data_IF_320717176930
#
_entry.id   IF_320717176930
#
_cell.length_a   1.000
_cell.length_b   1.000
_cell.length_c   1.000
_cell.angle_alpha   90.00
_cell.angle_beta   90.00
_cell.angle_gamma   90.00
#
_symmetry.space_group_name_H-M   'P 1'
#
loop_
_entity.id
_entity.type
_entity.pdbx_description
1 polymer ?
#
# COMPACT_ATOMS: atom_id res chain seq x y z
N UNK A 1 4.80 -3.00 -6.41
CA UNK A 1 3.31 -2.39 -7.08
C UNK A 1 2.08 -2.74 -6.49
N UNK A 2 1.72 -2.12 -5.31
CA UNK A 2 0.01 -2.16 -4.98
C UNK A 2 -0.72 -2.30 -5.75
N UNK A 3 -1.44 -3.07 -5.39
CA UNK A 3 -2.94 -3.42 -4.94
C UNK A 3 -3.88 -3.72 -4.20
N UNK A 4 -5.25 -2.64 -4.00
CA UNK A 4 -6.35 -2.56 -3.24
C UNK A 4 -7.17 -3.18 -3.52
N UNK A 5 -7.87 -4.31 -2.96
CA UNK A 5 -9.15 -5.08 -3.55
C UNK A 5 -10.00 -4.85 -2.30
N UNK A 6 -11.26 -3.78 -2.61
CA UNK A 6 -12.36 -3.96 -1.30
C UNK A 6 -13.38 -4.75 -1.79
N UNK A 7 -13.87 -5.60 -1.62
CA UNK A 7 -15.22 -6.23 -1.93
C UNK A 7 -15.47 -6.22 -3.11
N UNK A 8 -14.08 -7.27 -3.77
CA UNK A 8 -13.97 -8.16 -5.26
C UNK A 8 -13.93 -6.31 -6.04
N UNK A 9 -14.00 -4.97 -5.71
CA UNK A 9 -13.72 -3.64 -6.31
C UNK A 9 -12.51 -3.60 -6.32
N UNK A 10 -11.38 -3.14 -6.99
CA UNK A 10 -9.95 -2.47 -7.51
C UNK A 10 -10.67 -1.02 -6.89
N UNK A 11 -9.42 -0.59 -5.73
CA UNK A 11 -8.96 0.53 -5.58
C UNK A 11 -8.36 1.19 -6.18
N UNK A 12 -8.32 2.34 -7.02
CA UNK A 12 -7.76 2.91 -7.77
C UNK A 12 -6.86 3.56 -6.97
N UNK A 13 -5.55 4.16 -6.79
CA UNK A 13 -4.61 4.80 -5.73
C UNK A 13 -4.46 5.64 -6.62
N UNK A 14 -4.65 7.04 -6.26
CA UNK A 14 -4.43 8.18 -6.94
C UNK A 14 -3.24 8.90 -7.82
N UNK A 15 -3.02 9.19 -8.60
CA UNK A 15 -1.83 9.54 -8.86
C UNK A 15 -0.73 10.46 -7.93
N UNK A 16 0.69 10.79 -8.21
CA UNK A 16 0.88 11.64 -7.37
C UNK A 16 1.08 11.77 -5.93
N UNK A 17 0.52 10.90 -5.34
CA UNK A 17 0.41 10.31 -3.87
C UNK A 17 1.60 10.59 -3.33
N UNK A 18 1.85 11.28 -2.28
CA UNK A 18 3.34 11.66 -1.82
C UNK A 18 4.40 13.08 -2.33
N UNK A 19 3.72 13.47 -3.60
CA UNK A 19 4.49 14.47 -4.20
C UNK A 19 4.41 15.27 -3.83
N UNK A 20 4.79 15.87 -2.72
CA UNK A 20 4.68 17.56 -2.53
C UNK A 20 5.63 18.28 -3.52
N UNK A 21 4.72 19.45 -3.98
CA UNK A 21 5.34 20.20 -4.85
C UNK A 21 5.40 21.14 -3.86
N UNK A 22 6.72 21.45 -3.77
CA UNK A 22 7.31 22.77 -3.36
C UNK A 22 9.02 22.59 -3.09
N UNK A 23 9.41 21.65 -4.35
CA UNK A 23 11.08 22.42 -4.98
C UNK A 23 12.12 21.99 -3.98
N UNK A 24 11.86 20.79 -2.70
CA UNK A 24 12.71 19.92 -1.81
C UNK A 24 12.06 18.47 -1.57
N UNK A 25 13.24 17.76 -2.01
CA UNK A 25 13.56 16.39 -1.96
C UNK A 25 12.47 15.89 -2.24
N UNK A 26 12.18 14.96 -3.53
CA UNK A 26 10.96 13.19 -3.81
C UNK A 26 11.32 12.68 -2.22
N UNK A 27 9.61 12.44 -1.71
CA UNK A 27 9.71 11.58 -0.37
C UNK A 27 9.97 10.16 -0.53
N UNK A 28 10.96 9.48 -0.39
CA UNK A 28 11.42 8.19 -1.15
C UNK A 28 10.65 7.00 -1.51
N UNK A 29 9.04 7.91 -1.12
CA UNK A 29 7.66 6.34 -1.53
C UNK A 29 7.12 7.74 -2.30
N UNK A 30 6.40 7.15 -3.55
CA UNK A 30 5.87 7.95 -4.08
C UNK A 30 5.03 7.25 -5.68
N UNK A 31 4.04 7.83 -5.99
CA UNK A 31 2.68 6.76 -6.86
C UNK A 31 3.43 8.04 -8.10
N UNK A 32 4.07 7.21 -8.98
CA UNK A 32 4.15 8.13 -10.22
C UNK A 32 2.83 8.64 -11.02
N UNK A 33 2.14 7.66 -11.02
CA UNK A 33 1.00 7.37 -11.73
C UNK A 33 -0.31 6.91 -11.39
N UNK A 34 -1.39 6.88 -12.16
CA UNK A 34 -3.53 6.47 -11.06
C UNK A 34 -2.81 5.05 -11.42
N UNK A 35 -2.07 4.31 -11.72
CA UNK A 35 -2.14 2.63 -11.96
C UNK A 35 -1.75 2.05 -10.63
N UNK A 36 -1.08 2.42 -9.57
CA UNK A 36 -0.89 1.59 -8.03
C UNK A 36 0.33 1.39 -8.32
N UNK A 37 1.27 2.19 -9.44
CA UNK A 37 2.44 1.60 -9.79
C UNK A 37 3.33 2.48 -7.94
N UNK A 38 3.50 1.95 -7.05
CA UNK A 38 4.46 2.73 -6.28
C UNK A 38 6.12 3.10 -6.28
N UNK A 39 6.53 3.28 -6.87
CA UNK A 39 7.85 3.86 -6.87
C UNK A 39 8.53 4.46 -5.36
N UNK A 40 9.63 3.77 -4.91
CA UNK A 40 10.47 3.65 -3.41
C UNK A 40 12.04 4.14 -4.53
N UNK A 41 12.00 5.37 -4.71
CA UNK A 41 12.87 5.99 -5.34
C UNK A 41 14.08 6.66 -4.18
N UNK A 42 14.65 5.86 -3.56
CA UNK A 42 15.46 5.65 -2.27
C UNK A 42 17.18 5.07 -2.88
N UNK A 43 17.88 6.03 -2.55
CA UNK A 43 19.63 5.93 -3.34
C UNK A 43 19.89 4.46 -2.29
N UNK A 44 19.27 4.30 -1.81
CA UNK A 44 20.07 2.62 -0.35
C UNK A 44 18.31 2.04 -0.71
N UNK A 45 18.10 0.89 -0.79
CA UNK A 45 17.26 -0.38 0.02
C UNK A 45 17.54 0.33 1.41
N UNK A 46 16.56 0.87 1.72
CA UNK A 46 15.99 0.44 3.44
C UNK A 46 14.94 -0.11 2.81
N UNK A 47 14.57 -0.85 4.38
CA UNK A 47 13.60 -1.87 4.16
C UNK A 47 12.22 -1.16 5.47
N UNK A 48 11.92 -0.71 4.16
CA UNK A 48 10.88 0.71 4.54
C UNK A 48 9.15 -0.31 4.42
N UNK A 49 8.59 -0.30 5.42
CA UNK A 49 7.30 -0.91 5.72
C UNK A 49 6.21 -0.16 4.82
N UNK A 50 5.27 -1.00 4.34
CA UNK A 50 4.69 -0.16 3.44
C UNK A 50 3.46 0.64 4.43
N UNK A 51 3.37 0.44 5.59
CA UNK A 51 2.72 1.81 6.83
C UNK A 51 3.42 2.94 6.58
N UNK A 52 4.51 3.21 5.90
CA UNK A 52 5.14 4.25 5.39
C UNK A 52 4.42 5.55 4.51
N UNK A 53 3.83 4.22 3.61
CA UNK A 53 3.35 4.80 2.19
C UNK A 53 1.79 4.99 2.94
N UNK A 54 1.44 4.46 3.51
CA UNK A 54 -0.22 4.79 3.72
C UNK A 54 -0.36 6.03 4.53
N UNK A 55 0.52 6.59 5.52
CA UNK A 55 0.86 7.13 5.92
C UNK A 55 1.00 8.87 5.70
N UNK A 56 2.23 8.77 4.05
CA UNK A 56 2.66 10.01 3.28
C UNK A 56 1.16 9.71 2.40
N UNK A 57 -0.02 8.65 1.74
CA UNK A 57 -1.03 8.80 1.30
C UNK A 57 -2.11 9.62 2.13
N UNK A 58 -2.11 9.72 3.56
CA UNK A 58 -3.29 10.20 4.44
C UNK A 58 -3.93 9.00 4.91
N UNK A 59 -3.66 7.65 4.58
CA UNK A 59 -4.60 6.66 4.75
C UNK A 59 -4.35 6.06 5.40
N UNK A 60 -5.10 5.10 6.08
CA UNK A 60 -4.84 3.92 6.93
C UNK A 60 -4.61 2.68 6.92
N UNK A 61 -3.58 1.81 6.63
CA UNK A 61 -3.11 0.52 6.97
C UNK A 61 -2.73 -0.40 8.05
N UNK A 62 -3.05 -1.42 8.67
CA UNK A 62 -2.46 -2.06 9.62
C UNK A 62 -3.77 -3.84 9.91
N UNK A 63 -3.30 -4.43 10.32
CA UNK A 63 -4.19 -5.66 10.43
C UNK A 63 -5.20 -6.03 10.40
N UNK A 64 -6.15 -4.85 11.27
CA UNK A 64 -7.42 -4.46 11.24
C UNK A 64 -8.06 -3.53 10.50
N UNK A 65 -7.61 -2.41 9.84
CA UNK A 65 -7.96 -2.03 9.02
C UNK A 65 -7.48 -1.59 7.42
N UNK A 66 -8.03 -1.14 6.66
CA UNK A 66 -7.66 -0.73 5.25
C UNK A 66 -8.16 0.37 4.92
N UNK A 67 -7.75 1.59 4.46
CA UNK A 67 -8.36 3.24 3.84
C UNK A 67 -9.78 3.51 4.94
N UNK A 68 -10.77 3.07 5.11
CA UNK A 68 -11.69 3.39 5.77
C UNK A 68 -12.37 2.32 6.20
N UNK A 69 -12.34 1.04 5.57
CA UNK A 69 -12.82 -0.26 6.07
C UNK A 69 -11.75 -1.30 7.18
N UNK A 70 -12.52 -1.29 8.14
CA UNK A 70 -12.31 -2.17 9.00
C UNK A 70 -12.60 -3.66 9.39
N UNK A 71 -11.89 -4.45 9.52
CA UNK A 71 -12.10 -5.99 9.80
C UNK A 71 -13.09 -6.05 10.85
N UNK A 72 -14.34 -6.92 10.43
CA UNK A 72 -14.92 -7.54 11.49
C UNK A 72 -15.72 -8.72 11.70
N UNK A 73 -16.38 -9.67 12.44
CA UNK A 73 -16.88 -11.00 12.13
C UNK A 73 -17.20 -11.29 10.92
N UNK A 74 -17.41 -10.02 9.83
CA UNK A 74 -18.21 -11.14 8.66
C UNK A 74 -16.91 -10.56 7.59
N UNK A 75 -16.15 -9.60 7.74
CA UNK A 75 -15.07 -9.48 6.73
C UNK A 75 -13.29 -9.45 7.50
N UNK A 76 -12.70 -10.11 6.36
CA UNK A 76 -11.06 -10.05 6.46
C UNK A 76 -10.10 -9.40 6.23
N UNK A 77 -9.08 -9.15 6.14
CA UNK A 77 -8.43 -8.58 5.60
C UNK A 77 -7.04 -9.57 5.45
N UNK A 78 -6.79 -9.43 3.47
CA UNK A 78 -5.54 -10.76 3.27
C UNK A 78 -4.69 -9.63 2.25
N UNK A 79 -3.35 -10.30 2.68
CA UNK A 79 -2.30 -9.82 2.66
C UNK A 79 -1.58 -10.43 1.33
N UNK A 80 -1.06 -10.47 0.40
CA UNK A 80 -0.59 -11.72 -0.27
C UNK A 80 0.37 -10.62 -1.10
N UNK A 81 2.05 -10.86 -1.04
CA UNK A 81 2.97 -10.53 -1.69
C UNK A 81 3.47 -11.93 -3.00
N UNK A 82 3.41 -11.22 -4.08
CA UNK A 82 4.19 -11.80 -5.00
C UNK A 82 2.73 -13.24 -5.24
N UNK A 83 1.65 -12.66 -4.61
CA UNK A 83 0.42 -14.10 -4.73
C UNK A 83 0.70 -14.96 -3.47
N UNK A 84 1.33 -14.76 -2.78
CA UNK A 84 1.36 -15.85 -1.48
C UNK A 84 1.02 -14.88 -0.08
N UNK A 85 0.27 -15.80 0.74
CA UNK A 85 -0.19 -15.10 1.70
C UNK A 85 1.07 -14.38 2.85
N UNK A 86 0.85 -13.16 3.38
CA UNK A 86 1.44 -12.72 4.62
C UNK A 86 0.67 -12.65 5.20
N UNK A 87 1.66 -12.28 6.84
CA UNK A 87 0.41 -12.13 8.06
C UNK A 87 1.48 -10.67 8.49
N UNK A 88 2.25 -10.22 7.97
CA UNK A 88 3.56 -8.85 8.20
C UNK A 88 2.31 -7.83 8.17
N UNK A 89 1.33 -7.92 7.34
CA UNK A 89 0.30 -6.37 7.38
C UNK A 89 1.13 -4.99 7.12
N UNK A 90 1.02 -4.31 7.74
CA UNK A 90 2.14 -2.77 7.78
C UNK A 90 3.04 -3.17 8.24
N UNK A 91 3.69 -4.05 8.47
CA UNK A 91 5.20 -4.41 8.50
C UNK A 91 5.75 -4.87 6.99
N UNK A 92 5.10 -5.18 6.70
CA UNK A 92 5.81 -5.92 4.86
C UNK A 92 6.06 -4.94 4.32
N UNK A 93 7.25 -5.41 3.81
CA UNK A 93 8.03 -4.65 2.86
C UNK A 93 8.08 -5.03 1.42
N UNK A 94 8.16 -4.09 0.81
CA UNK A 94 8.11 -4.28 -0.70
C UNK A 94 8.87 -3.66 -1.54
N UNK A 95 9.89 -4.57 -2.08
CA UNK A 95 10.58 -4.30 -3.31
C UNK A 95 9.86 -3.72 -4.69
N UNK A 96 10.65 -3.16 -5.34
CA UNK A 96 9.91 -2.07 -7.17
C UNK A 96 9.70 -3.30 -7.83
N UNK A 97 9.88 -4.91 -7.68
CA UNK A 97 9.81 -5.77 -8.60
C UNK A 97 8.56 -6.78 -7.88
N UNK A 98 8.13 -6.59 -6.72
CA UNK A 98 7.20 -7.39 -6.02
C UNK A 98 6.03 -7.12 -6.44
N UNK A 99 4.45 -7.46 -6.01
CA UNK A 99 3.11 -7.25 -5.77
C UNK A 99 2.92 -7.08 -4.49
N UNK A 100 2.86 -6.28 -3.95
CA UNK A 100 1.88 -6.86 -2.43
C UNK A 100 0.26 -6.27 -3.03
N UNK A 101 -0.75 -7.37 -2.69
CA UNK A 101 -1.88 -7.04 -3.20
C UNK A 101 -2.45 -6.86 -1.59
N UNK A 102 -3.49 -6.17 -1.10
CA UNK A 102 -4.21 -5.86 -0.15
C UNK A 102 -5.75 -6.24 -0.62
N UNK A 103 -6.50 -7.00 0.03
CA UNK A 103 -7.97 -7.36 -0.26
C UNK A 103 -8.44 -7.49 0.88
N UNK A 104 -9.66 -6.50 1.36
CA UNK A 104 -11.10 -6.28 2.14
C UNK A 104 -12.30 -7.26 1.12
N UNK A 105 -12.48 -8.27 2.54
CA UNK A 105 -13.51 -9.25 1.49
C UNK A 105 -14.38 -9.87 3.17
N UNK A 106 -15.86 -10.18 2.18
CA UNK A 106 -16.56 -11.08 3.45
C UNK A 106 -15.56 -12.45 3.59
N UNK A 107 -15.97 -13.11 4.67
CA UNK A 107 -15.35 -14.29 4.91
C UNK A 107 -16.32 -15.93 4.29
#
# INVERSE_FOLDING_TARGET
MLEIVINEQQISIPANTGINHDGCSMRGVHTHDSTGKIHVEMDKKYNVPIESFFIVWGETFNENQILDYVADEDHEIIVTLDGERVYTYEDTVVDDQEVLRIEYREK
#
